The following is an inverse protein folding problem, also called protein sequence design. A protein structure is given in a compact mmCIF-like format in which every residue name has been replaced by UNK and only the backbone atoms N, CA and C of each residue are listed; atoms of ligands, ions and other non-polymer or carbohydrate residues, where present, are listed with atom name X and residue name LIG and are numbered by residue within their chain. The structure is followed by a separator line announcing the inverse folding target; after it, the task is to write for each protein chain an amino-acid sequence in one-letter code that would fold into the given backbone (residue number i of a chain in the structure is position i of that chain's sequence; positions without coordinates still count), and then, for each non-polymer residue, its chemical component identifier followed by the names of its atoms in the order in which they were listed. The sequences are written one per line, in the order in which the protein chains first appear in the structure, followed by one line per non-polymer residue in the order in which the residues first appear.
data_IF_450858605552
#
_entry.id   IF_450858605552
#
_cell.length_a   1.000
_cell.length_b   1.000
_cell.length_c   1.000
_cell.angle_alpha   90.00
_cell.angle_beta   90.00
_cell.angle_gamma   90.00
#
_symmetry.space_group_name_H-M   'P 1'
#
loop_
_entity.id
_entity.type
_entity.pdbx_description
1 polymer ?
#
# COMPACT_ATOMS: atom_id res chain seq x y z
N UNK A 1 3.69 -29.54 6.93
CA UNK A 1 2.83 -28.85 6.29
C UNK A 1 3.43 -29.76 4.98
N UNK A 2 3.04 -31.00 4.64
CA UNK A 2 3.43 -31.87 3.72
C UNK A 2 4.17 -31.11 2.52
N UNK A 3 3.17 -30.43 1.94
CA UNK A 3 3.04 -30.14 0.20
C UNK A 3 4.34 -28.92 0.10
N UNK A 4 4.55 -27.92 1.13
CA UNK A 4 6.34 -27.11 1.24
C UNK A 4 7.25 -27.82 1.23
N UNK A 5 7.41 -29.16 1.71
CA UNK A 5 8.50 -30.00 2.30
C UNK A 5 8.82 -30.74 1.14
N UNK A 6 8.10 -31.01 0.13
CA UNK A 6 7.88 -31.73 -1.37
C UNK A 6 8.83 -30.53 -2.09
N UNK A 7 9.22 -29.35 -1.97
CA UNK A 7 9.85 -28.49 -2.87
C UNK A 7 9.13 -28.40 -4.14
N UNK A 8 7.89 -28.25 -4.27
CA UNK A 8 6.89 -28.39 -5.07
C UNK A 8 7.62 -27.14 -6.54
N UNK A 9 7.06 -27.07 -7.60
CA UNK A 9 7.58 -26.56 -8.77
C UNK A 9 6.95 -24.67 -8.43
N UNK A 10 7.62 -24.05 -8.70
CA UNK A 10 6.93 -22.47 -9.04
C UNK A 10 6.70 -21.95 -10.11
N UNK A 11 5.01 -22.57 -9.60
CA UNK A 11 3.75 -22.54 -10.46
C UNK A 11 2.75 -22.07 -9.51
N UNK A 12 1.45 -21.57 -10.32
CA UNK A 12 0.59 -21.09 -9.55
C UNK A 12 -0.40 -21.72 -8.64
N UNK A 13 -0.15 -22.94 -8.39
CA UNK A 13 -0.33 -24.19 -7.08
C UNK A 13 0.30 -23.52 -6.16
N UNK A 14 1.83 -23.56 -6.07
CA UNK A 14 2.74 -22.55 -5.05
C UNK A 14 2.02 -21.92 -4.76
N UNK A 15 2.13 -20.42 -5.50
CA UNK A 15 1.98 -19.37 -5.25
C UNK A 15 0.34 -19.53 -4.40
N UNK A 16 -0.80 -20.15 -4.73
CA UNK A 16 -2.52 -20.56 -4.07
C UNK A 16 -2.29 -21.28 -2.81
N UNK A 17 -0.58 -22.16 -2.74
CA UNK A 17 -0.37 -22.61 -1.63
C UNK A 17 -0.41 -21.40 0.04
N UNK A 18 0.57 -20.68 -0.48
CA UNK A 18 1.30 -19.78 -0.35
C UNK A 18 0.06 -18.96 0.58
N UNK A 19 -0.46 -18.44 -0.37
CA UNK A 19 -1.84 -17.52 -0.31
C UNK A 19 -2.92 -18.10 0.80
N UNK A 20 -3.17 -19.32 0.86
CA UNK A 20 -3.79 -20.34 1.63
C UNK A 20 -2.97 -20.18 2.96
N UNK A 21 -1.53 -20.61 3.24
CA UNK A 21 -0.85 -20.31 3.95
C UNK A 21 -0.71 -19.38 5.11
N UNK A 22 -1.14 -18.27 4.19
CA UNK A 22 -0.68 -17.09 5.17
C UNK A 22 -2.33 -16.33 5.78
N UNK A 23 -3.33 -17.20 4.67
CA UNK A 23 -4.29 -17.25 6.00
C UNK A 23 -4.83 -17.65 6.97
N UNK A 24 -4.25 -18.94 6.72
CA UNK A 24 -4.01 -20.11 7.70
C UNK A 24 -3.12 -19.14 9.42
N UNK A 25 -2.38 -18.48 9.09
CA UNK A 25 -1.60 -18.03 10.23
C UNK A 25 -2.54 -16.56 10.48
N UNK A 26 -3.49 -16.60 10.01
CA UNK A 26 -3.92 -15.00 10.13
C UNK A 26 -4.72 -14.93 12.08
N UNK A 27 -4.12 -14.61 12.69
CA UNK A 27 -4.44 -14.62 14.62
C UNK A 27 -5.88 -14.44 14.24
N UNK A 28 -6.30 -15.27 15.50
CA UNK A 28 -7.99 -15.77 15.74
C UNK A 28 -8.00 -13.72 16.76
N UNK A 29 -7.32 -13.18 16.76
CA UNK A 29 -7.73 -11.82 17.81
C UNK A 29 -6.67 -10.76 17.24
N UNK A 30 -6.55 -9.98 18.05
CA UNK A 30 -5.62 -8.66 17.53
C UNK A 30 -4.15 -9.24 17.32
N UNK A 31 -4.12 -9.98 16.75
CA UNK A 31 -2.41 -10.15 16.60
C UNK A 31 -1.40 -9.98 16.70
N UNK A 32 -0.20 -9.95 17.40
CA UNK A 32 1.42 -9.38 17.56
C UNK A 32 1.02 -8.74 16.29
N UNK A 33 2.52 -8.10 16.42
CA UNK A 33 3.38 -7.51 15.17
C UNK A 33 3.30 -8.89 14.58
N UNK A 34 4.31 -9.78 15.42
CA UNK A 34 5.17 -10.99 14.95
C UNK A 34 4.26 -11.85 14.15
N UNK A 35 3.15 -11.88 14.71
CA UNK A 35 2.02 -12.73 14.30
C UNK A 35 1.52 -12.37 12.08
N UNK A 36 1.47 -11.05 12.34
CA UNK A 36 1.32 -10.51 11.53
C UNK A 36 2.42 -10.86 10.29
N UNK A 37 3.16 -10.22 10.89
CA UNK A 37 4.39 -10.24 9.77
C UNK A 37 4.78 -11.76 9.25
N UNK A 38 4.86 -12.39 10.04
CA UNK A 38 5.06 -14.08 10.21
C UNK A 38 3.79 -14.66 8.73
N UNK A 39 2.33 -14.27 8.49
CA UNK A 39 1.70 -14.40 7.68
C UNK A 39 2.00 -13.64 6.31
N UNK A 40 2.28 -12.52 6.66
CA UNK A 40 2.66 -11.71 5.50
C UNK A 40 3.64 -12.14 4.72
N UNK A 41 4.69 -12.70 4.77
CA UNK A 41 5.72 -13.49 4.38
C UNK A 41 5.28 -14.92 3.57
N UNK A 42 4.37 -14.95 3.78
CA UNK A 42 3.58 -15.78 2.19
C UNK A 42 3.26 -15.25 1.29
N UNK A 43 2.48 -14.67 1.25
CA UNK A 43 1.75 -13.36 0.10
C UNK A 43 2.40 -12.88 -0.31
N UNK A 44 4.09 -12.55 0.50
CA UNK A 44 5.20 -12.01 -0.35
C UNK A 44 5.99 -12.93 -1.13
N UNK A 45 6.09 -14.28 -0.72
CA UNK A 45 6.76 -15.67 -1.93
C UNK A 45 5.49 -15.92 -2.52
N UNK A 46 4.10 -15.60 -2.89
CA UNK A 46 3.14 -15.87 -3.56
C UNK A 46 3.12 -14.82 -4.46
N UNK A 47 3.86 -13.71 -4.41
CA UNK A 47 4.14 -12.67 -5.50
C UNK A 47 5.60 -12.50 -6.15
N UNK A 48 6.45 -12.56 -5.36
CA UNK A 48 7.85 -12.93 -6.33
C UNK A 48 7.92 -14.10 -7.17
N UNK A 49 6.85 -15.41 -6.86
CA UNK A 49 6.55 -16.15 -7.87
C UNK A 49 5.54 -15.65 -9.00
N UNK A 50 4.61 -15.26 -8.65
CA UNK A 50 3.85 -14.96 -9.82
C UNK A 50 4.35 -13.73 -10.72
N UNK A 51 4.44 -12.60 -10.38
CA UNK A 51 5.80 -11.72 -10.58
C UNK A 51 6.38 -12.27 -11.97
N UNK A 52 7.02 -13.05 -11.89
CA UNK A 52 7.87 -13.58 -13.28
C UNK A 52 7.11 -14.31 -14.62
N UNK A 53 5.82 -14.54 -14.54
CA UNK A 53 5.50 -14.62 -16.09
C UNK A 53 4.00 -14.42 -15.99
N UNK A 54 3.57 -13.67 -17.11
CA UNK A 54 2.51 -12.93 -17.55
C UNK A 54 1.48 -13.67 -17.12
N UNK A 55 0.98 -15.20 -17.37
CA UNK A 55 0.15 -15.99 -16.67
C UNK A 55 -0.07 -15.73 -15.61
N UNK A 56 0.35 -15.32 -14.70
CA UNK A 56 0.17 -15.61 -13.13
C UNK A 56 0.29 -14.15 -12.40
N UNK A 57 0.23 -13.25 -13.61
CA UNK A 57 0.27 -11.61 -12.90
C UNK A 57 -1.18 -11.41 -12.55
N UNK A 58 -2.17 -11.85 -12.68
CA UNK A 58 -3.63 -12.08 -11.20
C UNK A 58 -3.35 -12.64 -9.94
N UNK A 59 -2.37 -13.33 -9.58
CA UNK A 59 -1.99 -13.59 -8.54
C UNK A 59 -1.44 -12.79 -7.66
N UNK A 60 -0.52 -11.69 -8.22
CA UNK A 60 0.34 -10.27 -7.59
C UNK A 60 -1.11 -9.47 -7.07
N UNK A 61 -2.01 -9.12 -8.00
CA UNK A 61 -3.13 -8.88 -7.33
C UNK A 61 -4.06 -9.47 -6.38
N UNK A 62 -4.18 -11.02 -6.37
CA UNK A 62 -5.05 -11.58 -5.07
C UNK A 62 -4.53 -11.49 -4.39
N UNK A 63 -2.84 -11.24 -4.14
CA UNK A 63 -1.95 -11.66 -3.21
C UNK A 63 -1.92 -10.67 -2.00
N UNK A 64 -1.50 -9.16 -3.48
CA UNK A 64 -2.08 -7.27 -2.50
C UNK A 64 -3.38 -7.83 -1.55
N UNK A 65 -4.27 -7.99 -2.33
CA UNK A 65 -5.57 -8.02 -1.80
C UNK A 65 -5.48 -8.95 -0.37
N UNK A 66 -4.80 -9.87 -0.21
CA UNK A 66 -4.53 -10.68 1.12
C UNK A 66 -3.92 -10.25 2.17
N UNK A 67 -2.95 -9.94 1.38
CA UNK A 67 -1.90 -9.19 2.46
C UNK A 67 -2.61 -7.58 3.02
N UNK A 68 -3.29 -7.17 2.43
CA UNK A 68 -4.04 -5.78 3.11
C UNK A 68 -4.75 -5.61 4.09
N UNK A 69 -5.76 -6.94 3.38
CA UNK A 69 -6.68 -7.77 4.60
C UNK A 69 -5.90 -8.30 6.10
N UNK A 70 -4.98 -8.50 6.23
CA UNK A 70 -3.95 -9.15 7.10
C UNK A 70 -3.51 -8.51 7.76
N UNK A 71 -2.98 -7.25 6.96
CA UNK A 71 -2.07 -5.91 7.97
C UNK A 71 -3.26 -5.08 8.37
N UNK A 72 -4.52 -5.01 7.87
CA UNK A 72 -5.27 -3.88 8.72
C UNK A 72 -5.45 -3.65 10.64
N UNK A 73 -5.61 -4.48 11.06
CA UNK A 73 -4.88 -4.50 12.61
C UNK A 73 -3.95 -3.50 12.68
N UNK A 74 -2.79 -3.42 12.02
CA UNK A 74 -1.54 -2.25 12.19
C UNK A 74 -1.66 -1.20 11.38
N UNK A 75 -2.79 -0.70 10.58
CA UNK A 75 -3.47 0.58 9.54
C UNK A 75 -3.66 1.76 10.62
N UNK A 76 -3.30 1.65 12.13
CA UNK A 76 -3.35 2.66 13.33
C UNK A 76 -2.21 3.40 13.25
N UNK A 77 -2.23 4.56 13.93
CA UNK A 77 -1.02 5.53 13.87
C UNK A 77 -0.21 5.12 14.67
N UNK A 78 1.36 5.38 15.21
CA UNK A 78 2.61 3.73 15.36
C UNK A 78 2.84 2.59 14.40
N UNK A 79 1.66 1.37 14.83
CA UNK A 79 2.34 0.05 14.55
C UNK A 79 2.16 0.25 12.81
N UNK A 80 1.75 1.22 12.57
CA UNK A 80 1.86 1.12 10.66
C UNK A 80 3.22 1.35 9.87
N UNK A 81 3.94 1.73 11.04
CA UNK A 81 5.55 1.76 10.05
C UNK A 81 6.15 0.52 10.42
N UNK A 82 5.68 -0.38 10.80
CA UNK A 82 6.00 -2.09 10.25
C UNK A 82 5.93 -2.45 9.44
N UNK A 83 4.45 -1.58 8.51
CA UNK A 83 4.77 -2.20 6.85
C UNK A 83 5.24 -1.65 5.91
N UNK A 84 6.09 -0.30 6.43
CA UNK A 84 6.90 -0.09 5.28
C UNK A 84 7.71 -1.03 4.30
N UNK A 85 8.67 -1.80 4.81
CA UNK A 85 9.36 -2.52 4.41
C UNK A 85 7.98 -3.54 2.94
N UNK A 86 7.16 -4.44 3.61
CA UNK A 86 6.38 -4.91 2.95
C UNK A 86 5.33 -4.79 2.26
N UNK A 87 5.02 -3.44 2.64
CA UNK A 87 3.80 -2.70 1.60
C UNK A 87 4.81 -1.91 0.75
N UNK A 88 5.91 -1.60 0.39
CA UNK A 88 6.63 -1.14 -0.65
C UNK A 88 6.85 -2.28 -1.27
N UNK A 89 7.06 -3.29 -1.15
CA UNK A 89 7.33 -4.82 -1.83
C UNK A 89 6.04 -5.01 -2.80
N UNK A 90 5.03 -4.93 -2.17
CA UNK A 90 3.79 -5.11 -2.75
C UNK A 90 3.24 -4.05 -3.59
N UNK A 91 3.37 -2.74 -3.53
CA UNK A 91 3.29 -1.78 -4.47
C UNK A 91 4.09 -1.77 -5.76
N UNK A 92 5.65 -2.07 -5.31
CA UNK A 92 6.46 -2.32 -6.79
C UNK A 92 5.54 -3.31 -7.22
N UNK A 93 5.53 -4.27 -6.83
CA UNK A 93 5.07 -5.50 -7.14
C UNK A 93 3.79 -5.15 -8.54
N UNK A 94 3.10 -4.60 -8.19
CA UNK A 94 1.66 -3.74 -8.66
C UNK A 94 2.09 -3.18 -10.04
N UNK A 95 3.18 -2.21 -9.32
CA UNK A 95 3.76 -1.73 -10.36
C UNK A 95 4.45 -2.41 -11.59
N UNK A 96 5.19 -2.92 -11.16
CA UNK A 96 6.34 -4.23 -12.06
C UNK A 96 5.43 -4.85 -13.03
N UNK A 97 3.86 -5.22 -12.27
CA UNK A 97 3.42 -6.20 -13.42
C UNK A 97 2.19 -5.43 -14.18
N UNK A 98 2.12 -4.11 -14.23
CA UNK A 98 1.09 -3.03 -14.82
C UNK A 98 -0.10 -3.52 -14.24
N UNK A 99 -0.27 -3.67 -13.26
CA UNK A 99 -1.90 -4.12 -12.42
C UNK A 99 -2.70 -2.65 -12.79
N UNK A 100 -4.21 -2.75 -13.54
CA UNK A 100 -4.80 -2.36 -14.34
C UNK A 100 -6.01 -1.61 -13.43
N UNK A 101 -6.37 -2.34 -12.26
CA UNK A 101 -7.04 -1.60 -10.69
C UNK A 101 -5.83 -0.46 -10.41
N UNK A 102 -5.94 1.00 -10.95
CA UNK A 102 -5.35 2.44 -10.62
C UNK A 102 -5.61 2.50 -8.79
N UNK A 103 -7.13 2.24 -9.20
CA UNK A 103 -7.70 2.60 -7.87
C UNK A 103 -6.63 1.60 -6.59
N UNK A 104 -7.29 0.79 -6.63
CA UNK A 104 -6.51 -0.33 -6.01
C UNK A 104 -5.29 -0.34 -5.44
N UNK A 105 -4.33 0.55 -6.56
CA UNK A 105 -3.18 0.76 -6.61
C UNK A 105 -2.89 2.33 -5.95
N UNK A 106 -3.39 3.09 -5.92
CA UNK A 106 -3.48 4.55 -5.32
C UNK A 106 -3.96 4.70 -3.67
N UNK A 107 -4.52 3.39 -3.86
CA UNK A 107 -5.16 3.28 -2.25
C UNK A 107 -4.03 2.36 -1.18
N UNK A 108 -3.10 1.66 -1.89
CA UNK A 108 -2.21 1.33 -1.23
C UNK A 108 -0.68 2.30 -1.16
N UNK A 109 -0.36 2.94 -1.92
CA UNK A 109 0.42 4.09 -2.25
C UNK A 109 -0.02 4.81 -1.17
N UNK A 110 -1.38 5.53 -1.39
CA UNK A 110 -1.56 6.56 0.43
C UNK A 110 -1.11 5.95 1.28
N UNK A 111 -1.22 4.63 1.55
CA UNK A 111 -1.10 3.84 2.76
C UNK A 111 0.13 3.68 3.02
N UNK A 112 1.61 3.54 2.47
CA UNK A 112 2.44 4.07 2.49
C UNK A 112 3.44 5.13 2.83
N UNK A 113 2.34 6.32 2.21
CA UNK A 113 2.63 7.79 2.68
C UNK A 113 2.79 7.85 3.72
N UNK A 114 1.28 7.09 4.65
CA UNK A 114 1.35 7.10 5.59
C UNK A 114 2.28 6.04 6.75
N UNK A 115 2.49 5.25 6.22
CA UNK A 115 3.93 4.50 7.07
C UNK A 115 5.13 5.06 7.03
N UNK A 116 5.41 5.41 6.16
CA UNK A 116 6.48 6.33 5.63
C UNK A 116 6.73 7.52 6.73
N UNK A 117 5.15 8.72 6.84
CA UNK A 117 5.28 9.63 7.92
C UNK A 117 4.84 8.88 9.39
N UNK A 118 4.81 7.98 9.84
CA UNK A 118 4.60 7.25 11.25
C UNK A 118 6.21 6.63 11.21
N UNK A 119 6.78 6.45 10.41
CA UNK A 119 7.98 5.53 10.55
C UNK A 119 8.97 7.18 10.83
N UNK A 120 8.88 8.36 10.24
CA UNK A 120 9.28 9.40 10.85
C UNK A 120 10.35 9.79 9.62
N UNK A 121 10.27 8.75 8.52
CA UNK A 121 10.71 9.42 7.15
C UNK A 121 10.47 10.80 6.36
N UNK A 122 10.36 11.31 6.86
CA UNK A 122 9.86 12.38 6.28
C UNK A 122 10.28 13.12 4.73
N UNK A 123 11.78 12.53 4.09
CA UNK A 123 12.16 13.00 2.80
C UNK A 123 11.62 11.92 1.54
N UNK A 124 11.44 10.97 2.50
CA UNK A 124 10.73 9.91 2.02
C UNK A 124 9.30 9.59 1.62
N UNK A 125 8.54 10.07 2.39
CA UNK A 125 7.15 10.39 2.66
C UNK A 125 6.64 11.63 1.87
N UNK A 126 7.80 12.96 1.54
CA UNK A 126 6.97 13.63 0.54
C UNK A 126 7.45 13.04 -0.80
N UNK A 127 8.51 12.72 -1.47
CA UNK A 127 8.46 12.27 -2.39
C UNK A 127 7.71 11.08 -3.06
N UNK A 128 7.74 10.12 -2.33
CA UNK A 128 6.47 9.21 -2.58
C UNK A 128 5.08 9.61 -2.49
N UNK A 129 4.80 10.95 -1.72
CA UNK A 129 3.44 11.35 -1.92
C UNK A 129 3.17 12.04 -2.90
N UNK A 130 4.45 12.72 -3.58
CA UNK A 130 4.06 13.36 -4.96
C UNK A 130 4.03 12.78 -5.56
N UNK A 131 4.83 11.05 -6.03
CA UNK A 131 5.38 10.65 -6.89
C UNK A 131 3.56 9.86 -7.25
N UNK A 132 2.91 9.62 -5.61
CA UNK A 132 1.81 9.06 -5.89
C UNK A 132 0.29 9.99 -6.12
N UNK A 133 0.62 11.37 -5.83
CA UNK A 133 -0.34 12.50 -6.54
C UNK A 133 0.06 12.89 -8.34
N UNK A 134 1.04 12.04 -8.55
CA UNK A 134 1.37 12.33 -9.92
C UNK A 134 0.80 11.15 -10.80
N UNK A 135 0.49 10.15 -10.37
CA UNK A 135 -0.03 8.43 -10.62
C UNK A 135 -1.48 9.03 -10.42
N UNK A 136 -2.27 9.91 -9.36
CA UNK A 136 -3.14 10.36 -9.23
C UNK A 136 -4.04 10.48 -10.12
N UNK A 137 -3.11 12.07 -10.54
CA UNK A 137 -3.52 12.98 -11.41
C UNK A 137 -3.97 12.66 -12.97
N UNK A 138 -2.28 11.15 -13.01
CA UNK A 138 -2.40 10.66 -14.80
C UNK A 138 -3.56 9.90 -14.83
N UNK A 139 -4.51 8.65 -13.51
CA UNK A 139 -4.89 7.68 -14.05
C UNK A 139 -6.64 7.47 -13.23
N UNK A 140 -6.71 8.33 -11.88
CA UNK A 140 -7.99 8.11 -11.31
C UNK A 140 -8.02 9.73 -10.48
N UNK A 141 -8.09 10.54 -11.58
CA UNK A 141 -8.48 11.93 -10.81
C UNK A 141 -9.19 12.52 -9.71
N UNK A 142 -10.07 11.63 -9.60
CA UNK A 142 -11.29 11.26 -8.78
C UNK A 142 -10.92 11.03 -7.05
N UNK A 143 -10.08 10.62 -6.81
CA UNK A 143 -8.64 10.05 -5.79
C UNK A 143 -7.93 11.41 -5.35
N UNK A 144 -7.86 12.42 -6.17
CA UNK A 144 -6.81 13.48 -5.86
C UNK A 144 -7.28 14.66 -4.86
N UNK A 145 -8.67 14.68 -3.81
CA UNK A 145 -9.17 14.85 -2.74
C UNK A 145 -8.37 14.20 -1.91
N UNK A 146 -8.08 13.30 -1.84
CA UNK A 146 -7.59 12.12 -0.45
C UNK A 146 -6.42 12.36 -0.36
N UNK A 147 -5.23 12.51 -1.40
CA UNK A 147 -3.69 12.46 -1.34
C UNK A 147 -3.40 14.05 -1.36
N UNK A 148 -4.67 14.74 -1.72
CA UNK A 148 -4.21 16.16 -0.85
C UNK A 148 -4.26 16.62 0.27
N UNK A 149 -5.40 16.17 1.19
CA UNK A 149 -5.93 16.08 2.20
C UNK A 149 -4.46 15.67 3.05
N UNK A 150 -4.42 14.09 2.63
CA UNK A 150 -3.09 13.35 3.13
C UNK A 150 -1.48 14.23 3.35
N UNK A 151 -1.01 15.05 2.18
CA UNK A 151 -0.17 16.12 1.91
C UNK A 151 -0.52 17.46 3.03
N UNK A 152 -1.34 17.91 3.21
CA UNK A 152 -1.53 18.99 3.94
C UNK A 152 -1.91 18.40 5.49
N UNK A 153 -2.04 17.69 5.70
CA UNK A 153 -2.37 16.83 7.21
C UNK A 153 -0.93 16.69 7.46
N UNK A 154 -0.20 16.35 6.68
CA UNK A 154 1.26 15.59 7.46
C UNK A 154 2.30 16.39 6.63
N UNK A 155 2.07 17.78 6.01
CA UNK A 155 3.24 18.69 5.51
C UNK A 155 3.99 18.27 4.62
N UNK A 156 3.82 17.22 3.51
CA UNK A 156 4.18 16.62 2.86
C UNK A 156 4.66 17.22 2.01
N UNK A 157 4.01 19.01 1.23
CA UNK A 157 4.32 19.47 0.18
C UNK A 157 4.34 21.25 0.89
N UNK A 158 4.62 21.83 -0.07
CA UNK A 158 4.99 23.54 0.36
C UNK A 158 3.89 23.99 -0.33
N UNK A 159 2.64 24.27 -0.01
CA UNK A 159 1.31 24.86 -0.82
C UNK A 159 1.83 26.01 -0.50
N UNK A 160 2.51 26.93 -0.15
CA UNK A 160 2.72 28.35 -0.33
C UNK A 160 2.87 28.43 -1.83
N UNK A 161 4.34 28.05 -2.47
CA UNK A 161 4.91 27.87 -3.69
C UNK A 161 4.15 27.67 -5.04
N UNK A 162 2.76 26.87 -4.60
CA UNK A 162 2.09 26.21 -5.72
C UNK A 162 0.44 26.66 -5.49
N UNK A 163 0.11 28.21 -4.86
CA UNK A 163 -1.21 27.86 -4.64
C UNK A 163 -2.90 28.38 -5.67
N UNK A 164 -2.20 28.00 -7.23
CA UNK A 164 -3.02 28.05 -8.53
C UNK A 164 -3.75 26.36 -8.44
N UNK A 165 -3.55 25.75 -8.00
CA UNK A 165 -3.95 24.31 -7.78
C UNK A 165 -5.23 24.22 -6.42
N UNK A 166 -5.13 24.92 -5.43
CA UNK A 166 -5.60 25.29 -4.51
C UNK A 166 -6.99 26.34 -4.70
N UNK A 167 -6.46 27.08 -5.08
CA UNK A 167 -7.82 28.16 -5.56
C UNK A 167 -8.58 27.89 -6.73
N UNK A 168 -7.96 27.11 -7.54
CA UNK A 168 -8.91 27.16 -8.74
C UNK A 168 -10.06 26.00 -8.51
N UNK A 169 -9.95 25.27 -7.29
CA UNK A 169 -10.86 24.23 -7.35
C UNK A 169 -11.48 24.67 -5.09
N UNK A 170 -12.88 24.44 -5.31
CA UNK A 170 -13.49 24.76 -4.14
C UNK A 170 -13.25 23.86 -3.26
N UNK A 171 -12.92 22.76 -3.88
CA UNK A 171 -12.61 21.31 -2.76
C UNK A 171 -11.59 21.14 -2.31
N UNK A 172 -10.87 22.01 -3.26
CA UNK A 172 -9.30 21.50 -2.46
C UNK A 172 -9.25 22.75 -1.37
N UNK A 173 -9.45 23.86 -1.64
CA UNK A 173 -9.92 24.83 -0.82
C UNK A 173 -10.37 24.80 0.96
N UNK A 174 -11.25 23.99 0.75
CA UNK A 174 -12.30 23.79 1.59
C UNK A 174 -11.22 22.35 2.45
N UNK A 175 -10.76 21.32 1.74
CA UNK A 175 -9.55 20.57 2.60
C UNK A 175 -9.06 21.18 3.61
N UNK A 176 -8.34 22.35 2.30
CA UNK A 176 -6.71 23.00 2.83
C UNK A 176 -7.28 23.49 4.14
N UNK A 177 -8.24 24.52 4.08
CA UNK A 177 -8.79 25.13 4.99
C UNK A 177 -9.17 24.18 6.76
N UNK A 178 -9.68 22.64 6.37
CA UNK A 178 -9.76 22.19 7.62
C UNK A 178 -9.20 21.34 8.24
N UNK A 179 -7.89 20.87 6.78
CA UNK A 179 -6.75 20.28 7.74
C UNK A 179 -5.40 21.08 8.69
N UNK A 180 -5.83 22.62 8.35
CA UNK A 180 -5.03 23.79 9.32
C UNK A 180 -5.57 23.79 10.48
N UNK A 181 -7.35 23.41 10.45
CA UNK A 181 -7.50 23.73 11.86
C UNK A 181 -7.37 23.03 12.18
N UNK A 182 -7.09 21.73 12.23
CA UNK A 182 -7.14 20.51 13.33
C UNK A 182 -5.38 20.13 13.53
N UNK A 183 -4.82 21.26 13.32
CA UNK A 183 -2.91 21.31 13.76
C UNK A 183 -2.99 22.12 14.71
#
# INVERSE_FOLDING_TARGET
MMYFEGKPPANQFLCRAYLCQGQLESPQSFGSVEEIEKAVIYFLKAIEISKVKPRYHFLVFNASVLYFQMVRPLLRSGPRQHLVPTLTQVVKALEEVGEQDYSWRAQLMMHLVECLVDAGKAKEAASFAKATSDFIESHIPDLYPKIFSLQVRHKLFDFTKTPQKTEASPVLSVIYKMQKLKQ
#
